data_IF_507427570940
#
_entry.id   IF_507427570940
#
_cell.length_a   1.000
_cell.length_b   1.000
_cell.length_c   1.000
_cell.angle_alpha   90.00
_cell.angle_beta   90.00
_cell.angle_gamma   90.00
#
_symmetry.space_group_name_H-M   'P 1'
#
loop_
_entity.id
_entity.type
_entity.pdbx_description
1 polymer ?
#
# COMPACT_ATOMS: atom_id res chain seq x y z
N UNK A 1 100.56 36.19 -23.32
CA UNK A 1 100.10 34.57 -23.76
C UNK A 1 100.05 34.20 -22.34
N UNK A 2 99.13 33.03 -22.18
CA UNK A 2 97.51 32.62 -22.69
C UNK A 2 97.12 32.16 -21.24
N UNK A 3 95.69 32.40 -21.16
CA UNK A 3 94.63 31.85 -19.89
C UNK A 3 95.03 30.38 -19.81
N UNK A 4 94.60 29.37 -18.49
CA UNK A 4 93.06 29.01 -18.56
C UNK A 4 93.00 28.71 -17.43
N UNK A 5 92.54 29.68 -16.46
CA UNK A 5 91.53 29.12 -14.88
C UNK A 5 90.37 27.87 -15.55
N UNK A 6 91.04 26.84 -14.99
CA UNK A 6 89.55 25.84 -14.52
C UNK A 6 88.94 25.75 -13.69
N UNK A 7 87.97 27.13 -13.24
CA UNK A 7 86.74 27.38 -12.11
C UNK A 7 86.72 25.87 -11.80
N UNK A 8 86.86 24.74 -10.37
CA UNK A 8 85.83 23.69 -9.98
C UNK A 8 84.35 24.25 -10.24
N UNK A 9 84.03 23.31 -10.71
CA UNK A 9 82.20 23.73 -10.94
C UNK A 9 81.93 22.71 -9.22
N UNK A 10 81.90 23.39 -7.85
CA UNK A 10 80.64 23.50 -7.26
C UNK A 10 79.95 22.52 -7.47
N UNK A 11 80.04 21.23 -7.34
CA UNK A 11 78.27 20.37 -7.80
C UNK A 11 77.87 21.13 -6.70
N UNK A 12 76.37 21.54 -7.02
CA UNK A 12 75.59 22.11 -5.67
C UNK A 12 75.28 21.35 -4.81
N UNK A 13 75.13 20.80 -3.67
CA UNK A 13 74.08 20.50 -2.57
C UNK A 13 72.80 20.32 -2.98
N UNK A 14 72.57 19.78 -4.03
CA UNK A 14 70.73 19.94 -3.44
C UNK A 14 70.53 18.84 -2.39
N UNK A 15 70.40 19.81 -1.35
CA UNK A 15 69.91 19.29 -0.31
C UNK A 15 68.62 18.13 -0.42
N UNK A 16 68.69 17.61 0.92
CA UNK A 16 67.89 16.14 0.78
C UNK A 16 65.84 16.74 1.20
N UNK A 17 65.84 17.72 0.18
CA UNK A 17 64.36 18.16 0.44
C UNK A 17 63.59 17.50 -0.48
N UNK A 18 63.93 16.96 -1.56
CA UNK A 18 62.92 16.48 -3.04
C UNK A 18 62.21 14.86 -2.22
N UNK A 19 63.28 14.14 -1.54
CA UNK A 19 62.59 13.16 -0.22
C UNK A 19 61.23 13.63 0.34
N UNK A 20 61.41 14.87 1.24
CA UNK A 20 60.50 15.27 2.22
C UNK A 20 59.20 15.83 1.10
N UNK A 21 59.33 16.21 0.67
CA UNK A 21 58.61 17.03 -0.57
C UNK A 21 57.29 16.00 -0.86
N UNK A 22 57.79 14.30 -1.48
CA UNK A 22 57.27 13.65 -2.00
C UNK A 22 56.54 12.81 -0.73
N UNK A 23 57.17 12.65 0.45
CA UNK A 23 56.25 11.89 1.68
C UNK A 23 55.38 12.99 2.32
N UNK A 24 55.37 14.18 2.33
CA UNK A 24 54.19 15.13 2.24
C UNK A 24 53.09 14.76 1.35
N UNK A 25 53.30 14.80 -0.13
CA UNK A 25 52.41 14.56 -1.16
C UNK A 25 51.90 13.18 -1.11
N UNK A 26 52.63 12.09 -0.80
CA UNK A 26 52.06 10.86 -0.18
C UNK A 26 50.85 10.92 0.62
N UNK A 27 51.05 11.40 1.97
CA UNK A 27 50.15 11.32 3.12
C UNK A 27 49.18 12.38 2.65
N UNK A 28 49.01 13.52 1.67
CA UNK A 28 48.00 14.50 1.48
C UNK A 28 47.39 13.73 0.41
N UNK A 29 47.88 12.96 -0.60
CA UNK A 29 46.63 12.03 -0.98
C UNK A 29 46.30 11.05 -0.70
N UNK A 30 46.52 10.12 0.67
CA UNK A 30 46.56 9.26 1.00
C UNK A 30 45.00 9.84 2.40
N UNK A 31 45.18 10.86 2.46
CA UNK A 31 44.41 11.77 3.66
C UNK A 31 42.97 12.10 2.93
N UNK A 32 43.32 12.60 1.70
CA UNK A 32 42.01 12.53 0.88
C UNK A 32 41.25 11.68 -0.03
N UNK A 33 42.45 10.35 -0.10
CA UNK A 33 41.69 9.59 -0.74
C UNK A 33 40.55 9.29 0.26
N UNK A 34 41.50 8.90 1.78
CA UNK A 34 40.58 8.23 2.90
C UNK A 34 39.27 9.23 3.18
N UNK A 35 39.09 10.13 3.29
CA UNK A 35 38.47 11.28 3.43
C UNK A 35 37.20 11.15 2.70
N UNK A 36 37.33 11.28 1.11
CA UNK A 36 36.65 10.70 -0.32
C UNK A 36 35.44 9.47 0.40
N UNK A 37 36.69 8.41 0.15
CA UNK A 37 36.12 7.12 0.35
C UNK A 37 35.29 6.82 1.73
N UNK A 38 35.31 7.71 3.25
CA UNK A 38 34.91 7.62 3.97
C UNK A 38 32.94 8.24 4.35
N UNK A 39 33.25 9.23 3.30
CA UNK A 39 32.08 9.79 2.93
C UNK A 39 31.17 9.62 1.95
N UNK A 40 31.65 8.94 1.23
CA UNK A 40 30.76 7.53 0.02
C UNK A 40 30.79 6.88 0.94
N UNK A 41 31.37 5.58 2.03
CA UNK A 41 30.74 4.72 2.82
C UNK A 41 29.58 5.17 3.50
N UNK A 42 29.64 6.48 4.11
CA UNK A 42 28.36 7.11 5.04
C UNK A 42 26.94 7.07 4.05
N UNK A 43 27.27 7.67 3.00
CA UNK A 43 26.32 7.85 2.10
C UNK A 43 25.87 6.70 1.57
N UNK A 44 26.85 5.40 1.46
CA UNK A 44 26.16 4.03 1.42
C UNK A 44 25.38 3.49 2.30
N UNK A 45 25.78 3.63 3.75
CA UNK A 45 25.56 2.80 4.68
C UNK A 45 23.86 3.68 4.94
N UNK A 46 24.01 5.28 4.56
CA UNK A 46 22.89 5.97 5.08
C UNK A 46 21.40 5.33 3.79
N UNK A 47 21.89 5.13 2.62
CA UNK A 47 21.38 4.80 1.39
C UNK A 47 20.90 2.59 1.32
N UNK A 48 22.21 2.47 2.23
CA UNK A 48 21.54 0.91 2.53
C UNK A 48 20.78 0.81 3.82
N UNK A 49 20.67 1.70 4.18
CA UNK A 49 19.09 1.21 5.47
C UNK A 49 17.95 1.72 4.73
N UNK A 50 17.69 1.71 2.80
CA UNK A 50 16.75 1.85 2.28
C UNK A 50 16.06 0.05 2.29
N UNK A 51 16.12 -0.40 3.85
CA UNK A 51 15.39 -1.21 3.91
C UNK A 51 15.09 -0.79 5.89
N UNK A 52 15.09 0.69 5.87
CA UNK A 52 14.27 0.96 7.51
C UNK A 52 12.85 0.16 7.47
N UNK A 53 12.43 -0.80 7.93
CA UNK A 53 11.27 -1.34 9.16
C UNK A 53 10.72 -2.01 7.57
N UNK A 54 10.74 -3.64 7.84
CA UNK A 54 9.75 -4.12 7.03
C UNK A 54 8.44 -3.01 6.92
N UNK A 55 8.14 -2.88 6.08
CA UNK A 55 6.19 -2.06 6.32
C UNK A 55 5.85 -3.23 6.31
N UNK A 56 5.21 -4.15 7.62
CA UNK A 56 4.47 -5.39 7.53
C UNK A 56 3.43 -4.87 7.71
N UNK A 57 2.54 -4.69 5.93
CA UNK A 57 1.10 -4.95 5.16
C UNK A 57 0.45 -6.52 5.57
N UNK A 58 -0.29 -6.19 6.84
CA UNK A 58 -1.41 -7.67 7.12
C UNK A 58 -2.68 -6.86 6.89
N UNK A 59 -3.45 -7.59 6.37
CA UNK A 59 -4.96 -7.91 6.17
C UNK A 59 -5.27 -9.35 6.13
N UNK A 60 -6.22 -8.88 7.05
CA UNK A 60 -7.00 -10.51 7.36
C UNK A 60 -8.27 -10.11 6.87
N UNK A 61 -8.80 -11.46 6.10
CA UNK A 61 -10.44 -11.06 5.73
C UNK A 61 -10.83 -11.94 7.14
N UNK A 62 -11.71 -11.33 7.48
CA UNK A 62 -12.71 -11.72 8.62
C UNK A 62 -13.96 -12.29 8.71
N UNK A 63 -14.92 -11.98 7.36
CA UNK A 63 -16.46 -13.01 7.04
C UNK A 63 -16.65 -12.00 5.66
N UNK A 64 -17.75 -12.48 5.29
CA UNK A 64 -18.40 -11.52 4.06
C UNK A 64 -20.13 -11.85 4.68
N UNK A 65 -20.88 -11.08 3.49
CA UNK A 65 -22.32 -10.98 3.84
C UNK A 65 -22.69 -11.33 2.68
N UNK A 66 -22.95 -12.50 1.72
CA UNK A 66 -22.94 -12.74 -0.05
C UNK A 66 -24.55 -13.26 0.40
N UNK A 67 -25.13 -12.97 0.85
CA UNK A 67 -26.51 -13.57 0.97
C UNK A 67 -27.87 -12.53 -0.20
N UNK A 68 -28.30 -13.59 -0.59
CA UNK A 68 -29.27 -12.71 -1.93
C UNK A 68 -30.65 -12.58 -0.84
N UNK A 69 -30.78 -11.14 -0.68
CA UNK A 69 -31.57 -10.31 0.39
C UNK A 69 -31.74 -8.69 0.15
N UNK A 70 -32.69 -8.36 1.15
CA UNK A 70 -32.74 -6.72 1.27
C UNK A 70 -31.66 -6.00 2.39
N UNK A 71 -31.20 -7.35 3.03
CA UNK A 71 -30.12 -6.28 4.02
C UNK A 71 -29.20 -6.73 4.02
N UNK A 72 -27.46 -6.25 3.88
CA UNK A 72 -26.33 -6.72 4.74
C UNK A 72 -25.82 -6.25 5.92
N UNK A 73 -25.57 -7.31 6.50
CA UNK A 73 -24.66 -7.83 7.89
C UNK A 73 -23.28 -7.28 7.23
N UNK A 74 -23.04 -6.33 8.44
CA UNK A 74 -21.46 -5.71 8.56
C UNK A 74 -20.60 -6.24 9.58
N UNK A 75 -19.50 -5.33 9.61
CA UNK A 75 -18.66 -6.14 10.41
C UNK A 75 -18.42 -6.35 11.95
N UNK A 76 -19.42 -5.41 12.40
CA UNK A 76 -19.81 -5.32 13.40
C UNK A 76 -21.21 -6.14 14.01
N UNK A 77 -21.66 -7.22 13.12
CA UNK A 77 -22.71 -7.85 13.78
C UNK A 77 -24.14 -6.73 13.39
N UNK A 78 -24.17 -5.66 12.89
CA UNK A 78 -25.61 -4.77 12.53
C UNK A 78 -25.70 -4.85 10.67
N UNK A 79 -27.45 -4.81 10.92
CA UNK A 79 -27.48 -5.55 9.66
C UNK A 79 -28.46 -3.88 8.88
N UNK A 80 -27.70 -3.79 8.09
CA UNK A 80 -28.51 -2.68 7.26
C UNK A 80 -29.23 -2.59 6.25
N UNK A 81 -30.48 -1.93 6.79
CA UNK A 81 -31.46 -2.24 6.19
C UNK A 81 -31.57 -1.62 4.41
N UNK A 82 -32.29 -2.34 3.67
CA UNK A 82 -31.83 -1.92 1.59
C UNK A 82 -31.05 -1.32 0.96
N UNK A 83 -29.73 -2.31 1.33
CA UNK A 83 -28.58 -2.39 1.03
C UNK A 83 -28.05 -3.36 0.56
N UNK A 84 -28.54 -4.72 0.25
CA UNK A 84 -28.26 -6.00 -0.41
C UNK A 84 -28.34 -6.24 -1.72
N UNK A 85 -29.63 -5.75 -2.15
CA UNK A 85 -30.72 -5.79 -3.59
C UNK A 85 -32.03 -6.74 -3.11
N UNK A 86 -32.46 -7.35 -4.20
CA UNK A 86 -33.76 -7.97 -3.89
C UNK A 86 -33.19 -9.15 -3.94
N UNK A 87 -34.22 -10.26 -3.28
CA UNK A 87 -34.01 -12.13 -3.83
C UNK A 87 -34.64 -12.27 -4.43
N UNK A 88 -33.82 -12.58 -5.34
CA UNK A 88 -34.09 -12.76 -6.93
C UNK A 88 -32.67 -13.72 -7.51
N UNK A 89 -32.49 -15.23 -6.77
CA UNK A 89 -32.11 -16.03 -7.25
C UNK A 89 -30.07 -16.05 -7.54
N UNK A 90 -30.04 -15.06 -6.79
CA UNK A 90 -28.55 -14.38 -6.75
C UNK A 90 -28.10 -13.31 -7.11
N UNK A 91 -26.59 -13.12 -6.68
CA UNK A 91 -26.61 -11.66 -6.32
C UNK A 91 -25.97 -10.93 -8.09
N UNK A 92 -27.23 -10.00 -8.57
CA UNK A 92 -27.39 -9.57 -9.83
C UNK A 92 -26.58 -8.71 -10.17
N UNK A 93 -26.46 -7.87 -11.42
CA UNK A 93 -25.82 -6.28 -11.32
C UNK A 93 -26.03 -5.23 -10.57
N UNK A 94 -25.53 -4.53 -9.75
CA UNK A 94 -25.95 -3.51 -9.26
C UNK A 94 -25.86 -4.08 -7.74
N UNK A 95 -26.04 -5.34 -7.57
CA UNK A 95 -26.38 -5.31 -5.89
C UNK A 95 -25.74 -5.65 -5.01
N UNK A 96 -25.19 -5.32 -4.00
CA UNK A 96 -24.19 -5.44 -3.13
C UNK A 96 -23.81 -6.60 -2.36
N UNK A 97 -22.63 -6.66 -1.73
CA UNK A 97 -21.61 -7.43 -1.51
C UNK A 97 -20.78 -6.73 -0.01
N UNK A 98 -20.66 -7.28 1.09
CA UNK A 98 -20.28 -7.43 2.38
C UNK A 98 -18.69 -7.92 2.48
N UNK A 99 -17.82 -7.58 2.17
CA UNK A 99 -16.52 -8.76 3.00
C UNK A 99 -16.20 -7.55 4.22
N UNK A 100 -15.76 -8.53 5.27
CA UNK A 100 -15.13 -8.31 6.24
C UNK A 100 -13.64 -8.45 6.58
N UNK A 101 -12.86 -7.06 6.72
CA UNK A 101 -11.53 -7.20 6.69
C UNK A 101 -10.70 -6.55 8.05
N UNK A 102 -9.90 -7.07 8.38
CA UNK A 102 -8.95 -6.13 9.43
C UNK A 102 -7.35 -5.67 9.23
N UNK A 103 -7.43 -4.79 9.17
CA UNK A 103 -5.35 -4.39 9.23
C UNK A 103 -4.84 -5.03 10.27
N UNK A 104 -4.34 -6.10 10.20
CA UNK A 104 -3.71 -6.79 11.16
C UNK A 104 -1.95 -6.23 11.05
N UNK A 105 -1.59 -4.85 10.14
CA UNK A 105 -0.61 -4.54 10.38
C UNK A 105 -0.11 -3.35 11.16
N UNK A 106 1.04 -2.89 11.35
CA UNK A 106 1.38 -2.19 12.30
C UNK A 106 1.58 -0.63 11.42
N UNK A 107 0.96 -0.35 9.97
CA UNK A 107 0.84 1.11 9.60
C UNK A 107 -0.30 0.35 8.94
N UNK A 108 -0.93 2.07 8.76
CA UNK A 108 -2.02 2.50 7.50
C UNK A 108 -1.99 1.52 6.26
N UNK A 109 -3.29 0.62 6.11
CA UNK A 109 -3.15 0.28 4.64
C UNK A 109 -4.15 0.92 3.43
N UNK A 110 -3.31 1.86 2.27
CA UNK A 110 -4.13 2.08 1.46
C UNK A 110 -4.34 1.15 0.01
N UNK A 111 -5.50 0.80 0.41
CA UNK A 111 -6.14 -0.16 -1.06
C UNK A 111 -5.74 0.52 -2.42
N UNK A 112 -4.96 -0.06 -3.36
CA UNK A 112 -5.05 0.70 -5.01
C UNK A 112 -6.13 -0.29 -5.64
N UNK A 113 -6.38 -1.91 -5.44
CA UNK A 113 -6.83 -2.31 -6.53
C UNK A 113 -7.75 -3.39 -5.31
N UNK A 114 -9.27 -3.44 -5.78
CA UNK A 114 -10.09 -3.82 -5.15
C UNK A 114 -10.85 -4.72 -6.33
N UNK A 115 -11.01 -6.73 -6.48
CA UNK A 115 -11.22 -6.72 -7.36
C UNK A 115 -11.87 -8.37 -7.13
N UNK A 116 -13.43 -8.64 -7.46
CA UNK A 116 -14.08 -9.61 -7.10
C UNK A 116 -14.65 -10.18 -8.60
N UNK A 117 -14.22 -11.50 -8.20
CA UNK A 117 -14.98 -12.21 -9.55
C UNK A 117 -14.57 -12.12 -10.77
N UNK A 118 -13.37 -11.75 -10.94
CA UNK A 118 -12.45 -10.70 -11.93
C UNK A 118 -12.61 -9.66 -12.42
N UNK A 119 -13.66 -9.23 -12.00
CA UNK A 119 -14.19 -7.61 -12.10
C UNK A 119 -13.27 -6.67 -11.19
N UNK A 120 -12.68 -5.45 -11.33
CA UNK A 120 -12.14 -4.39 -10.92
C UNK A 120 -13.04 -3.31 -9.97
N UNK A 121 -12.82 -3.19 -9.21
CA UNK A 121 -13.97 -1.96 -8.75
C UNK A 121 -13.30 -0.87 -8.25
N UNK A 122 -13.95 0.22 -8.36
CA UNK A 122 -13.27 1.91 -7.76
C UNK A 122 -13.29 2.54 -6.82
N UNK A 123 -13.01 3.25 -5.88
CA UNK A 123 -13.22 3.68 -5.00
C UNK A 123 -13.79 4.91 -5.32
N UNK A 124 -15.13 4.88 -4.48
CA UNK A 124 -16.51 6.04 -4.56
C UNK A 124 -16.53 6.61 -3.61
N UNK A 125 -15.76 6.30 -2.97
CA UNK A 125 -16.05 7.31 -1.13
C UNK A 125 -15.64 8.66 -1.02
N UNK A 126 -16.52 9.35 -0.93
CA UNK A 126 -16.31 11.09 -0.85
C UNK A 126 -18.13 11.49 -0.23
N UNK A 127 -19.27 10.50 -0.15
CA UNK A 127 -20.20 11.17 0.87
C UNK A 127 -20.15 10.26 2.03
N UNK A 128 -20.79 10.80 3.43
CA UNK A 128 -20.90 10.56 4.76
C UNK A 128 -21.99 9.56 4.98
N UNK A 129 -22.57 8.82 3.88
CA UNK A 129 -23.41 7.67 3.54
C UNK A 129 -23.45 7.15 2.55
N UNK A 130 -23.28 5.73 2.88
CA UNK A 130 -23.91 4.91 1.89
C UNK A 130 -24.96 4.89 0.77
N UNK A 131 -25.08 5.53 -0.44
CA UNK A 131 -26.72 6.20 -1.07
C UNK A 131 -27.25 4.48 -0.98
N UNK A 132 -28.60 4.84 -0.21
CA UNK A 132 -29.58 4.01 -0.05
C UNK A 132 -29.87 3.22 -2.17
N UNK A 133 -29.75 1.59 -1.66
CA UNK A 133 -30.25 1.05 -2.94
C UNK A 133 -31.81 1.13 -2.97
N UNK A 134 -32.42 1.99 -3.33
CA UNK A 134 -33.89 2.13 -4.41
C UNK A 134 -34.06 0.67 -5.03
N UNK A 135 -34.78 -0.24 -3.92
CA UNK A 135 -35.56 -1.42 -4.22
C UNK A 135 -36.29 -1.36 -5.92
N UNK A 136 -35.33 -2.29 -6.84
CA UNK A 136 -36.25 -2.48 -7.94
C UNK A 136 -35.56 -1.45 -8.89
N UNK A 137 -34.96 -0.74 -8.75
CA UNK A 137 -33.70 0.39 -9.47
C UNK A 137 -32.56 0.16 -9.25
N UNK A 138 -31.89 -0.83 -10.22
CA UNK A 138 -30.32 -0.85 -10.44
C UNK A 138 -29.82 0.39 -11.13
N UNK A 139 -29.61 1.63 -10.20
CA UNK A 139 -29.33 2.65 -10.91
C UNK A 139 -27.57 2.36 -10.78
N UNK A 140 -27.97 2.43 -12.64
CA UNK A 140 -26.59 1.96 -13.65
C UNK A 140 -25.43 3.10 -13.16
N UNK A 141 -25.67 3.97 -13.02
CA UNK A 141 -24.70 4.95 -12.52
C UNK A 141 -23.63 4.49 -11.79
N UNK A 142 -23.54 3.79 -10.75
CA UNK A 142 -22.63 3.30 -9.90
C UNK A 142 -21.83 1.65 -9.89
N UNK A 143 -22.17 1.11 -11.06
CA UNK A 143 -21.94 -0.29 -11.09
C UNK A 143 -20.52 -0.53 -10.92
N UNK A 144 -19.92 -1.38 -10.28
CA UNK A 144 -18.23 -1.15 -10.05
C UNK A 144 -17.68 -0.45 -9.44
N UNK A 145 -18.34 -0.29 -8.47
CA UNK A 145 -18.23 0.64 -7.10
C UNK A 145 -17.28 -0.05 -6.17
N UNK A 146 -16.73 0.32 -4.92
CA UNK A 146 -16.96 0.13 -3.78
C UNK A 146 -16.47 1.24 -2.39
N UNK A 147 -16.79 0.89 -1.26
CA UNK A 147 -17.50 1.95 -0.22
C UNK A 147 -16.55 0.77 1.04
N UNK A 148 -15.45 1.97 1.84
CA UNK A 148 -15.02 1.40 3.10
C UNK A 148 -15.99 1.69 4.68
N UNK A 149 -16.62 1.10 5.02
CA UNK A 149 -17.16 1.16 6.10
C UNK A 149 -16.85 0.88 7.67
N UNK A 150 -16.43 2.07 8.30
CA UNK A 150 -15.26 1.66 8.90
C UNK A 150 -16.25 1.47 10.97
N UNK A 151 -17.39 2.11 10.89
CA UNK A 151 -18.17 1.69 11.53
C UNK A 151 -19.96 1.85 11.95
N UNK A 152 -20.67 1.42 12.13
CA UNK A 152 -22.34 1.22 11.66
C UNK A 152 -22.31 2.07 13.52
N UNK A 153 -23.96 3.28 13.44
CA UNK A 153 -24.19 3.43 14.32
C UNK A 153 -25.21 3.03 14.09
N UNK A 154 -26.10 2.68 14.85
CA UNK A 154 -27.81 2.06 15.05
C UNK A 154 -28.63 1.39 14.05
N UNK A 155 -29.25 1.01 14.54
CA UNK A 155 -30.78 0.58 13.60
C UNK A 155 -31.24 2.03 12.60
N UNK A 156 -30.89 2.03 11.57
CA UNK A 156 -30.34 2.54 9.97
C UNK A 156 -29.32 3.04 9.51
N UNK A 157 -28.10 3.20 10.46
CA UNK A 157 -26.72 2.67 9.84
C UNK A 157 -26.39 3.95 9.38
N UNK A 158 -26.53 5.23 10.28
CA UNK A 158 -25.62 6.11 9.52
C UNK A 158 -23.60 5.38 9.48
N UNK A 159 -23.24 5.39 8.42
CA UNK A 159 -21.83 5.04 8.39
C UNK A 159 -20.96 5.50 8.15
N UNK A 160 -19.87 5.40 8.90
CA UNK A 160 -18.84 6.08 9.10
C UNK A 160 -17.76 5.41 7.59
N UNK A 161 -18.20 6.11 6.53
CA UNK A 161 -17.03 5.92 5.59
C UNK A 161 -15.78 6.27 5.87
N UNK A 162 -14.76 5.91 5.41
CA UNK A 162 -13.41 6.76 4.92
C UNK A 162 -13.56 7.99 3.64
N UNK A 163 -12.59 8.35 4.10
CA UNK A 163 -12.73 9.67 2.90
C UNK A 163 -11.89 9.07 1.57
N UNK A 164 -10.80 7.92 1.66
CA UNK A 164 -10.00 7.57 1.36
C UNK A 164 -9.58 5.99 1.13
N UNK A 165 -9.36 5.47 0.35
CA UNK A 165 -9.74 3.57 0.06
C UNK A 165 -8.16 3.09 1.31
N UNK A 166 -8.40 3.46 3.00
CA UNK A 166 -7.58 3.13 3.57
C UNK A 166 -8.31 2.88 5.08
N UNK A 167 -7.13 1.96 5.92
CA UNK A 167 -7.60 1.06 7.02
C UNK A 167 -6.22 1.25 7.81
N UNK A 168 -7.02 2.00 9.30
CA UNK A 168 -5.69 2.16 10.48
C UNK A 168 -5.31 1.15 10.75
N UNK A 169 -4.18 1.22 11.74
CA UNK A 169 -3.92 -0.26 12.26
C UNK A 169 -4.48 -0.82 13.23
N UNK A 170 -5.10 -2.00 13.15
CA UNK A 170 -5.74 -2.43 14.43
C UNK A 170 -7.31 -2.69 14.01
N UNK A 171 -7.32 -1.45 12.76
CA UNK A 171 -9.02 -1.55 12.53
C UNK A 171 -9.58 -2.61 11.69
N UNK A 172 -11.12 -3.10 12.12
CA UNK A 172 -11.77 -3.78 11.30
C UNK A 172 -12.71 -2.48 10.35
N UNK A 173 -12.98 -3.05 9.49
CA UNK A 173 -14.12 -2.55 8.45
C UNK A 173 -14.49 -3.31 7.37
N UNK A 174 -15.86 -2.61 7.28
CA UNK A 174 -16.78 -3.71 5.91
C UNK A 174 -16.09 -2.78 4.37
N UNK A 175 -16.04 -3.61 3.82
CA UNK A 175 -15.66 -3.28 1.95
C UNK A 175 -17.27 -3.93 1.35
N UNK A 176 -17.96 -2.65 1.25
CA UNK A 176 -19.07 -3.08 0.60
C UNK A 176 -18.65 -2.75 -1.04
N UNK A 177 -18.90 -3.86 -1.76
CA UNK A 177 -18.51 -3.67 -3.47
C UNK A 177 -20.32 -3.38 -3.83
N UNK A 178 -20.64 -3.30 -4.85
CA UNK A 178 -21.40 -2.68 -5.79
C UNK A 178 -21.37 -3.49 -6.71
N UNK A 179 -22.04 -4.55 -7.27
CA UNK A 179 -21.38 -5.88 -8.15
C UNK A 179 -21.77 -5.15 -9.58
N UNK A 180 -20.64 -5.33 -10.77
CA UNK A 180 -20.37 -4.97 -11.67
C UNK A 180 -21.54 -6.01 -12.67
N UNK A 181 -21.28 -7.15 -12.42
CA UNK A 181 -21.71 -8.70 -12.89
C UNK A 181 -22.65 -9.35 -11.95
N UNK A 182 -23.58 -10.00 -12.64
CA UNK A 182 -24.27 -11.07 -12.26
C UNK A 182 -23.15 -12.08 -11.98
N UNK A 183 -23.36 -12.83 -10.21
CA UNK A 183 -22.74 -13.97 -9.96
C UNK A 183 -23.46 -14.77 -9.28
N UNK A 184 -23.65 -15.90 -9.64
CA UNK A 184 -24.83 -17.15 -9.58
C UNK A 184 -24.40 -17.45 -8.17
N UNK A 185 -25.35 -17.52 -6.76
CA UNK A 185 -25.19 -18.69 -5.71
C UNK A 185 -25.32 -19.96 -5.64
N UNK A 186 -24.21 -19.96 -4.88
CA UNK A 186 -23.42 -21.40 -4.51
C UNK A 186 -21.85 -21.24 -5.55
N UNK A 187 -21.68 -20.26 -5.42
CA UNK A 187 -20.17 -20.27 -6.64
C UNK A 187 -19.43 -19.51 -5.66
N UNK A 188 -18.29 -20.41 -5.64
CA UNK A 188 -17.04 -19.45 -5.11
C UNK A 188 -16.30 -18.26 -5.75
N UNK A 189 -16.60 -17.35 -5.17
CA UNK A 189 -15.45 -15.95 -5.74
C UNK A 189 -14.51 -15.44 -5.27
N UNK A 190 -13.32 -15.13 -6.09
CA UNK A 190 -11.80 -14.83 -5.53
C UNK A 190 -12.37 -13.49 -5.27
N UNK A 191 -11.59 -13.14 -4.23
CA UNK A 191 -11.73 -11.79 -3.81
C UNK A 191 -10.03 -11.02 -3.44
N UNK A 192 -9.67 -10.13 -3.92
CA UNK A 192 -8.32 -9.66 -4.08
C UNK A 192 -8.18 -8.36 -3.72
N UNK A 193 -7.47 -8.00 -2.79
CA UNK A 193 -7.17 -6.94 -1.95
C UNK A 193 -5.43 -6.67 -2.25
N UNK A 194 -4.84 -5.15 -3.12
CA UNK A 194 -3.68 -5.30 -3.31
C UNK A 194 -3.33 -3.20 -2.85
N UNK A 195 -2.98 -3.35 -1.84
CA UNK A 195 -2.41 -2.08 -1.63
C UNK A 195 -1.57 -1.30 -2.55
N UNK A 196 -1.50 -0.33 -1.70
CA UNK A 196 -0.48 0.93 -2.73
C UNK A 196 1.33 0.59 -2.87
N UNK A 197 1.49 0.01 -1.28
CA UNK A 197 2.43 -0.78 -1.33
C UNK A 197 3.02 -2.22 -2.35
N UNK A 198 2.14 -2.98 -3.13
CA UNK A 198 1.89 -4.03 -4.08
C UNK A 198 1.61 -5.23 -2.79
N UNK A 199 1.52 -4.82 -1.53
CA UNK A 199 0.44 -6.60 -0.93
C UNK A 199 -0.70 -6.39 -1.59
N UNK A 200 -0.59 -8.15 -1.56
CA UNK A 200 -1.46 -8.61 -2.54
C UNK A 200 -2.24 -9.91 -1.36
N UNK A 201 -3.18 -9.42 -0.83
CA UNK A 201 -4.49 -10.78 -0.37
C UNK A 201 -5.77 -10.85 -0.68
N UNK A 202 -5.83 -12.53 -0.18
CA UNK A 202 -7.12 -12.94 -1.62
C UNK A 202 -7.51 -13.72 -0.48
N UNK A 203 -8.94 -13.93 -0.79
CA UNK A 203 -9.68 -14.11 -0.14
C UNK A 203 -10.86 -14.51 -0.79
N UNK A 204 -11.44 -15.45 -0.70
CA UNK A 204 -13.16 -16.50 -0.96
C UNK A 204 -14.36 -15.98 -0.20
N UNK A 205 -15.54 -15.47 -1.07
CA UNK A 205 -16.61 -15.60 -0.99
C UNK A 205 -17.52 -16.47 -1.50
N UNK A 206 -18.10 -16.94 -0.36
CA UNK A 206 -19.22 -17.71 -1.58
C UNK A 206 -20.82 -17.41 -1.57
N UNK A 207 -20.92 -17.19 -2.58
CA UNK A 207 -22.36 -16.47 -3.07
C UNK A 207 -23.80 -16.62 -2.65
N UNK A 208 -24.70 -16.22 -1.86
CA UNK A 208 -25.72 -16.66 -1.27
C UNK A 208 -25.42 -17.15 0.48
N UNK A 209 -24.59 -16.97 1.07
CA UNK A 209 -23.69 -17.71 2.12
C UNK A 209 -23.28 -16.06 2.93
N UNK A 210 -23.54 -16.05 4.33
CA UNK A 210 -22.45 -15.68 5.56
C UNK A 210 -21.71 -16.12 6.15
N UNK A 211 -20.72 -15.70 6.21
CA UNK A 211 -19.34 -15.80 7.36
C UNK A 211 -18.88 -15.01 7.88
N UNK A 212 -18.31 -15.31 9.54
CA UNK A 212 -18.00 -14.60 10.22
C UNK A 212 -17.86 -14.75 11.45
#
# INVERSE_FOLDING_TARGET
MTNIQSKERKLSSRRAVAPVIATLLLVAIAVVGGSIVFVFSQGFFSQAQVSGTPTIESLKFIGYDGRDGAQLTVHDGVTLAAMAGNATDGLNTGERLAIYVQNQGVQKATLSEVRFAGTVYDYIGSDTSLPALTAGRGDAADDGGFWILTQSSGTGGVLTQSTAAELQPGQQATIVLQLGENVKVGRDAQMKLTTSNGAVFVGTVVTGQQSG
#
